data_IF_290135561220
#
_entry.id   IF_290135561220
#
_cell.length_a   1.000
_cell.length_b   1.000
_cell.length_c   1.000
_cell.angle_alpha   90.00
_cell.angle_beta   90.00
_cell.angle_gamma   90.00
#
_symmetry.space_group_name_H-M   'P 1'
#
loop_
_entity.id
_entity.type
_entity.pdbx_description
1 polymer ?
#
# COMPACT_ATOMS: atom_id res chain seq x y z
N UNK A 1 -17.17 -25.00 -3.68
CA UNK A 1 -16.98 -26.63 -4.66
C UNK A 1 -16.62 -25.55 -6.36
N UNK A 2 -15.81 -25.66 -6.78
CA UNK A 2 -15.05 -25.28 -8.09
C UNK A 2 -16.26 -25.68 -9.26
N UNK A 3 -16.37 -25.01 -10.33
CA UNK A 3 -17.32 -25.91 -11.39
C UNK A 3 -15.55 -26.51 -12.05
N UNK A 4 -16.05 -27.31 -13.27
CA UNK A 4 -14.92 -27.75 -14.52
C UNK A 4 -13.74 -27.22 -14.74
N UNK A 5 -14.92 -26.22 -14.96
CA UNK A 5 -13.20 -24.93 -15.83
C UNK A 5 -12.28 -24.15 -15.08
N UNK A 6 -13.23 -23.79 -13.84
CA UNK A 6 -12.75 -22.83 -12.81
C UNK A 6 -11.25 -24.22 -12.32
N UNK A 7 -11.58 -25.81 -12.15
CA UNK A 7 -10.64 -26.51 -11.25
C UNK A 7 -9.66 -26.45 -12.84
N UNK A 8 -10.39 -26.73 -14.12
CA UNK A 8 -8.69 -26.65 -14.87
C UNK A 8 -8.06 -25.46 -14.86
N UNK A 9 -8.31 -23.85 -14.84
CA UNK A 9 -7.65 -22.76 -14.64
C UNK A 9 -6.47 -23.21 -13.64
N UNK A 10 -7.48 -23.22 -12.52
CA UNK A 10 -6.49 -23.40 -11.26
C UNK A 10 -5.29 -24.19 -11.59
N UNK A 11 -5.52 -25.73 -11.90
CA UNK A 11 -4.30 -26.58 -12.54
C UNK A 11 -3.81 -26.29 -13.80
N UNK A 12 -3.97 -25.27 -14.16
CA UNK A 12 -2.64 -24.64 -15.42
C UNK A 12 -2.12 -23.81 -14.44
N UNK A 13 -2.66 -23.12 -13.89
CA UNK A 13 -2.01 -22.17 -13.05
C UNK A 13 -0.81 -22.23 -12.29
N UNK A 14 -1.48 -23.61 -11.32
CA UNK A 14 -0.55 -24.18 -10.31
C UNK A 14 0.40 -24.69 -11.11
N UNK A 15 0.26 -25.83 -12.20
CA UNK A 15 1.42 -26.39 -13.18
C UNK A 15 2.07 -25.18 -13.53
N UNK A 16 1.91 -23.74 -14.02
CA UNK A 16 2.67 -22.83 -14.58
C UNK A 16 3.48 -22.50 -13.15
N UNK A 17 3.07 -22.59 -12.03
CA UNK A 17 3.69 -21.97 -11.05
C UNK A 17 4.99 -23.09 -10.13
N UNK A 18 4.33 -24.50 -10.61
CA UNK A 18 5.72 -25.20 -10.89
C UNK A 18 6.87 -25.74 -11.64
N UNK A 19 6.41 -25.28 -12.93
CA UNK A 19 7.34 -25.34 -13.76
C UNK A 19 8.07 -23.36 -14.58
N UNK A 20 7.82 -22.71 -13.07
CA UNK A 20 8.44 -21.56 -12.97
C UNK A 20 8.08 -20.73 -14.48
N UNK A 21 7.10 -21.28 -15.23
CA UNK A 21 6.76 -20.11 -16.32
C UNK A 21 5.31 -19.40 -15.77
N UNK A 22 5.70 -19.03 -15.29
CA UNK A 22 4.70 -17.95 -14.57
C UNK A 22 4.67 -16.41 -15.74
N UNK A 23 5.14 -15.90 -15.85
CA UNK A 23 5.57 -14.96 -16.78
C UNK A 23 4.99 -14.84 -17.91
N UNK A 24 5.25 -15.43 -18.84
CA UNK A 24 4.50 -15.90 -20.09
C UNK A 24 3.06 -15.89 -20.17
N UNK A 25 2.75 -16.84 -18.83
CA UNK A 25 0.72 -17.26 -18.39
C UNK A 25 0.57 -15.79 -17.86
N UNK A 26 0.84 -15.18 -17.22
CA UNK A 26 0.30 -14.04 -16.50
C UNK A 26 0.54 -12.79 -17.75
N UNK A 27 1.20 -12.50 -18.69
CA UNK A 27 1.46 -11.20 -19.71
C UNK A 27 0.57 -11.85 -20.37
N UNK A 28 0.01 -13.03 -21.03
CA UNK A 28 -1.62 -13.21 -22.07
C UNK A 28 -2.40 -12.76 -21.14
N UNK A 29 -2.39 -13.45 -20.07
CA UNK A 29 -3.80 -13.57 -19.36
C UNK A 29 -4.20 -11.73 -19.29
N UNK A 30 -3.50 -10.88 -18.73
CA UNK A 30 -3.82 -9.34 -18.89
C UNK A 30 -3.77 -9.16 -19.84
N UNK A 31 -3.21 -9.47 -21.37
CA UNK A 31 -3.84 -8.89 -22.52
C UNK A 31 -5.44 -9.35 -22.74
N UNK A 32 -5.70 -10.47 -22.02
CA UNK A 32 -7.18 -10.62 -22.73
C UNK A 32 -8.20 -10.06 -21.42
N UNK A 33 -7.55 -9.76 -20.61
CA UNK A 33 -8.22 -8.99 -19.44
C UNK A 33 -8.63 -7.46 -20.04
N UNK A 34 -7.67 -7.02 -20.41
CA UNK A 34 -7.89 -5.54 -20.93
C UNK A 34 -8.76 -5.92 -22.19
N UNK A 35 -8.41 -6.75 -22.93
CA UNK A 35 -9.14 -6.94 -24.29
C UNK A 35 -11.02 -7.06 -24.20
N UNK A 36 -11.12 -7.74 -23.27
CA UNK A 36 -12.31 -7.78 -22.03
C UNK A 36 -13.13 -6.48 -21.70
N UNK A 37 -12.22 -5.81 -21.53
CA UNK A 37 -12.68 -4.32 -21.25
C UNK A 37 -12.98 -3.10 -21.98
N UNK A 38 -14.15 -2.55 -22.03
CA UNK A 38 -14.70 -1.22 -22.71
C UNK A 38 -15.39 -0.70 -22.33
N UNK A 39 -15.30 1.07 -22.59
CA UNK A 39 -16.37 1.93 -22.24
C UNK A 39 -17.53 2.47 -22.77
N UNK A 40 -18.57 2.47 -21.90
CA UNK A 40 -19.70 2.96 -22.47
C UNK A 40 -20.10 4.46 -21.70
N UNK A 41 -20.68 5.38 -22.80
CA UNK A 41 -21.27 6.58 -21.99
C UNK A 41 -22.37 5.99 -20.91
N UNK A 42 -21.61 7.06 -19.70
CA UNK A 42 -22.42 7.20 -18.34
C UNK A 42 -24.40 8.00 -18.65
N UNK A 43 -24.92 7.31 -18.14
CA UNK A 43 -25.83 8.21 -18.29
C UNK A 43 -25.63 9.47 -17.66
N UNK A 44 -26.03 11.25 -18.29
CA UNK A 44 -25.90 11.72 -17.82
C UNK A 44 -25.86 12.47 -16.25
N UNK A 45 -24.82 12.58 -15.45
CA UNK A 45 -25.14 13.02 -13.50
C UNK A 45 -24.53 14.41 -13.35
N UNK A 46 -24.91 14.86 -12.45
CA UNK A 46 -24.34 16.05 -11.84
C UNK A 46 -22.85 15.99 -11.78
N UNK A 47 -21.93 14.89 -11.74
CA UNK A 47 -20.36 14.56 -11.73
C UNK A 47 -19.76 14.32 -12.75
N UNK A 48 -20.54 14.08 -14.18
CA UNK A 48 -20.18 13.88 -15.17
C UNK A 48 -19.87 15.32 -16.00
N UNK A 49 -21.10 16.40 -15.07
CA UNK A 49 -20.39 17.74 -15.68
C UNK A 49 -19.25 18.53 -14.80
N UNK A 50 -18.58 18.23 -13.99
CA UNK A 50 -17.27 18.58 -13.77
C UNK A 50 -16.17 17.67 -13.65
N UNK A 51 -16.16 16.53 -14.36
CA UNK A 51 -14.79 15.82 -14.40
C UNK A 51 -15.19 14.56 -15.99
N UNK A 52 -14.84 14.64 -16.74
CA UNK A 52 -14.60 13.60 -17.65
C UNK A 52 -14.46 12.01 -17.02
N UNK A 53 -14.18 11.63 -15.83
CA UNK A 53 -14.04 10.64 -14.84
C UNK A 53 -15.48 9.91 -14.96
N UNK A 54 -16.61 10.91 -14.95
CA UNK A 54 -17.90 10.33 -14.57
C UNK A 54 -18.36 10.10 -15.49
N UNK A 55 -18.06 10.40 -17.01
CA UNK A 55 -19.02 10.42 -18.13
C UNK A 55 -18.94 9.08 -18.56
N UNK A 56 -17.99 8.16 -18.76
CA UNK A 56 -17.56 7.28 -19.18
C UNK A 56 -17.73 5.76 -17.70
N UNK A 57 -18.28 4.55 -17.82
CA UNK A 57 -18.41 3.90 -17.15
C UNK A 57 -17.46 2.59 -17.69
N UNK A 58 -16.88 1.83 -17.11
CA UNK A 58 -16.01 0.51 -17.57
C UNK A 58 -16.69 -0.87 -17.30
N UNK A 59 -16.91 -1.17 -18.44
CA UNK A 59 -17.89 -2.33 -18.59
C UNK A 59 -16.80 -3.78 -19.00
N UNK A 60 -17.01 -4.64 -17.86
CA UNK A 60 -16.32 -5.91 -18.45
C UNK A 60 -17.10 -7.03 -18.54
N UNK A 61 -16.37 -7.74 -19.50
CA UNK A 61 -17.74 -8.85 -19.90
C UNK A 61 -17.45 -10.09 -18.83
N UNK A 62 -18.43 -10.30 -18.44
CA UNK A 62 -19.02 -11.31 -17.51
C UNK A 62 -18.40 -12.47 -17.07
N UNK A 63 -17.74 -13.44 -18.47
CA UNK A 63 -16.97 -14.12 -18.33
C UNK A 63 -15.73 -13.60 -17.99
N UNK A 64 -14.63 -12.85 -18.50
CA UNK A 64 -13.40 -11.82 -17.79
C UNK A 64 -13.41 -11.79 -16.49
N UNK A 65 -14.78 -10.91 -15.99
CA UNK A 65 -14.65 -10.76 -14.64
C UNK A 65 -14.58 -11.94 -13.44
N UNK A 66 -15.38 -13.20 -14.28
CA UNK A 66 -15.59 -14.39 -12.76
C UNK A 66 -14.15 -15.14 -13.38
N UNK A 67 -13.33 -15.18 -14.17
CA UNK A 67 -12.26 -15.46 -14.40
C UNK A 67 -11.30 -14.31 -13.63
N UNK A 68 -10.85 -13.51 -13.52
CA UNK A 68 -10.84 -12.62 -12.42
C UNK A 68 -10.43 -12.99 -10.97
N UNK A 69 -11.76 -13.02 -11.02
CA UNK A 69 -12.28 -13.01 -9.30
C UNK A 69 -11.90 -14.64 -9.08
N UNK A 70 -11.74 -15.58 -10.10
CA UNK A 70 -11.20 -16.59 -9.46
C UNK A 70 -9.55 -16.70 -9.25
N UNK A 71 -8.81 -15.68 -10.19
CA UNK A 71 -7.43 -15.24 -9.85
C UNK A 71 -7.04 -14.73 -8.60
N UNK A 72 -8.20 -13.42 -8.16
CA UNK A 72 -8.05 -12.78 -6.67
C UNK A 72 -8.07 -13.70 -5.88
N UNK A 73 -9.00 -14.73 -5.88
CA UNK A 73 -8.95 -15.90 -4.72
C UNK A 73 -7.95 -16.44 -4.63
N UNK A 74 -7.56 -17.10 -5.39
CA UNK A 74 -6.22 -17.92 -5.67
C UNK A 74 -5.01 -17.25 -4.73
N UNK A 75 -5.02 -15.80 -5.60
CA UNK A 75 -3.92 -15.49 -4.90
C UNK A 75 -4.26 -14.89 -3.43
N UNK A 76 -5.20 -14.40 -3.21
CA UNK A 76 -5.81 -14.13 -1.87
C UNK A 76 -4.87 -15.86 -1.02
N UNK A 77 -5.42 -17.27 -1.26
CA UNK A 77 -5.20 -18.52 -0.59
C UNK A 77 -3.80 -18.54 -0.45
N UNK A 78 -3.28 -18.53 -1.88
CA UNK A 78 -2.03 -19.08 -2.06
C UNK A 78 -0.32 -18.08 -1.57
N UNK A 79 -1.05 -16.78 -1.77
CA UNK A 79 -0.16 -15.65 -1.93
C UNK A 79 -0.26 -14.83 -0.30
N UNK A 80 -1.35 -13.78 -0.42
CA UNK A 80 -1.52 -13.20 1.20
C UNK A 80 -1.87 -13.91 1.87
N UNK A 81 -2.26 -15.24 1.84
CA UNK A 81 -2.52 -15.75 3.35
C UNK A 81 -1.51 -16.65 3.95
N UNK A 82 -0.35 -16.55 3.27
CA UNK A 82 0.82 -17.19 3.05
C UNK A 82 1.47 -16.91 4.44
N UNK A 83 2.58 -17.59 5.57
CA UNK A 83 2.96 -17.35 6.81
C UNK A 83 3.85 -15.72 6.26
N UNK A 84 4.54 -16.48 5.52
CA UNK A 84 6.29 -15.11 4.94
C UNK A 84 5.52 -14.01 4.86
N UNK A 85 4.20 -13.97 4.18
CA UNK A 85 3.81 -12.41 3.78
C UNK A 85 2.85 -11.91 4.84
N UNK A 86 2.11 -12.95 5.98
CA UNK A 86 1.75 -12.23 7.35
C UNK A 86 2.73 -11.92 7.69
N UNK A 87 3.87 -12.50 8.04
CA UNK A 87 5.06 -11.93 9.13
C UNK A 87 5.75 -10.67 8.58
N UNK A 88 6.04 -10.38 7.45
CA UNK A 88 6.36 -8.86 6.46
C UNK A 88 4.42 -8.04 7.06
N UNK A 89 3.62 -8.48 6.96
CA UNK A 89 2.76 -7.14 7.30
C UNK A 89 2.65 -6.96 8.67
N UNK A 90 3.04 -7.63 9.71
CA UNK A 90 3.12 -7.79 11.07
C UNK A 90 4.24 -6.90 11.40
N UNK A 91 5.61 -7.23 10.61
CA UNK A 91 6.43 -6.43 10.88
C UNK A 91 6.11 -4.60 10.15
N UNK A 92 5.28 -4.46 8.87
CA UNK A 92 5.61 -3.64 8.91
C UNK A 92 4.21 -2.65 9.63
N UNK A 93 3.30 -3.14 9.70
CA UNK A 93 2.32 -2.31 11.12
C UNK A 93 3.18 -2.28 12.38
N UNK A 94 3.76 -3.46 12.69
CA UNK A 94 4.38 -2.44 13.99
C UNK A 94 5.64 -1.77 14.07
N UNK A 95 6.25 -1.34 12.69
CA UNK A 95 7.40 -0.58 12.47
C UNK A 95 6.36 0.99 12.43
N UNK A 96 5.59 0.44 11.83
CA UNK A 96 4.41 2.19 11.35
C UNK A 96 4.01 2.86 12.77
N UNK A 97 3.58 1.54 13.51
CA UNK A 97 2.80 2.57 14.93
C UNK A 97 3.85 2.94 15.18
N UNK A 98 5.33 1.98 15.65
CA UNK A 98 6.05 2.50 17.12
C UNK A 98 6.76 4.16 16.34
N UNK A 99 7.04 4.30 14.79
CA UNK A 99 7.25 5.34 14.21
C UNK A 99 6.28 6.25 14.77
N UNK A 100 5.10 6.30 14.21
CA UNK A 100 3.63 6.94 14.83
C UNK A 100 3.86 7.15 16.46
N UNK A 101 3.87 6.75 17.34
CA UNK A 101 3.46 6.75 18.79
C UNK A 101 5.19 8.09 19.14
N UNK A 102 6.35 7.26 18.41
CA UNK A 102 7.19 8.43 18.75
C UNK A 102 7.25 9.78 18.14
N UNK A 103 6.74 9.91 16.85
CA UNK A 103 6.36 11.31 16.27
C UNK A 103 5.02 11.81 16.99
N UNK A 104 4.21 11.24 17.57
CA UNK A 104 3.02 11.63 18.17
C UNK A 104 3.18 12.62 19.59
N UNK A 105 4.21 11.39 20.57
CA UNK A 105 5.05 11.55 21.69
C UNK A 105 5.18 12.98 21.65
N UNK A 106 5.92 13.26 20.26
CA UNK A 106 7.03 14.05 20.46
C UNK A 106 6.52 15.65 19.93
N UNK A 107 5.51 15.27 18.97
CA UNK A 107 5.18 16.59 17.79
C UNK A 107 3.56 17.35 18.27
N UNK A 108 2.11 16.20 19.35
CA UNK A 108 1.27 16.06 18.92
C UNK A 108 1.17 17.44 20.05
N UNK A 109 1.92 17.31 21.50
CA UNK A 109 1.81 18.01 22.37
C UNK A 109 2.65 18.95 22.67
N UNK A 110 2.31 20.27 22.14
CA UNK A 110 3.41 21.02 22.19
C UNK A 110 3.56 22.23 24.05
N UNK A 111 2.32 22.18 24.38
CA UNK A 111 2.25 22.39 25.76
C UNK A 111 3.31 21.39 26.91
N UNK A 112 3.81 20.10 26.12
CA UNK A 112 5.09 19.23 26.98
C UNK A 112 6.03 19.15 26.27
N UNK A 113 6.77 20.27 25.70
CA UNK A 113 7.69 19.79 25.16
C UNK A 113 9.10 19.11 25.69
N UNK A 114 10.01 18.30 25.26
CA UNK A 114 11.03 17.53 25.78
C UNK A 114 12.15 18.47 26.23
N UNK A 115 12.46 18.46 27.12
CA UNK A 115 13.65 18.94 27.72
C UNK A 115 15.01 19.58 26.85
N UNK A 116 14.80 18.29 25.45
CA UNK A 116 16.14 18.91 24.58
C UNK A 116 15.52 19.16 23.30
N UNK A 117 15.51 19.97 22.45
CA UNK A 117 15.16 20.24 21.31
C UNK A 117 15.59 19.29 20.21
N UNK A 118 14.85 17.88 19.75
CA UNK A 118 15.39 17.24 19.37
C UNK A 118 14.38 17.26 18.15
N UNK A 119 15.22 16.92 16.58
CA UNK A 119 14.32 17.34 15.53
C UNK A 119 14.31 15.67 14.90
N UNK A 120 13.40 15.26 15.10
CA UNK A 120 13.39 13.63 14.22
C UNK A 120 12.87 13.50 13.13
N UNK A 121 12.47 14.97 12.61
CA UNK A 121 11.86 14.92 10.88
C UNK A 121 12.54 16.13 10.22
N UNK A 122 12.71 15.49 8.53
CA UNK A 122 12.91 16.75 7.67
C UNK A 122 12.57 18.32 8.16
N UNK A 123 12.99 18.69 7.78
CA UNK A 123 13.36 20.52 8.01
C UNK A 123 11.46 21.29 7.28
N UNK A 124 11.62 20.37 6.83
CA UNK A 124 9.87 20.97 5.94
C UNK A 124 8.82 20.91 6.62
N UNK A 125 8.69 19.31 7.70
CA UNK A 125 8.03 18.85 8.26
C UNK A 125 7.90 19.32 9.81
N UNK A 126 8.93 19.74 10.34
CA UNK A 126 9.41 20.62 11.62
C UNK A 126 8.77 21.82 10.82
N UNK A 127 8.54 22.72 9.77
CA UNK A 127 8.24 24.05 9.76
C UNK A 127 6.59 23.82 9.88
N UNK A 128 6.55 22.75 9.13
CA UNK A 128 5.03 22.81 9.01
C UNK A 128 3.89 22.08 10.37
N UNK A 129 4.72 21.76 11.18
CA UNK A 129 3.97 21.65 12.22
C UNK A 129 4.69 22.97 13.20
N UNK A 130 5.47 23.41 13.15
CA UNK A 130 4.95 24.73 13.45
C UNK A 130 4.22 25.81 13.25
N UNK A 131 3.95 25.53 12.00
CA UNK A 131 3.21 26.36 11.63
C UNK A 131 1.49 26.38 11.94
N UNK A 132 1.30 24.63 12.31
CA UNK A 132 0.03 24.07 12.45
C UNK A 132 -0.75 24.64 13.81
N UNK A 133 -2.15 25.06 13.23
CA UNK A 133 -2.81 26.08 14.23
C UNK A 133 -3.58 25.23 15.30
N UNK A 134 -3.51 23.68 15.36
CA UNK A 134 -3.89 22.54 15.91
C UNK A 134 -3.52 20.99 16.09
N UNK A 135 -4.01 20.12 16.60
CA UNK A 135 -3.68 18.79 17.50
C UNK A 135 -3.97 18.11 16.10
N UNK A 136 -5.26 18.07 15.69
CA UNK A 136 -5.40 17.48 14.23
C UNK A 136 -4.45 17.64 13.04
N UNK A 137 -4.47 19.40 12.99
CA UNK A 137 -3.07 19.59 11.85
C UNK A 137 -2.42 19.05 11.76
N UNK A 138 -1.47 19.01 12.72
CA UNK A 138 -0.32 18.10 13.60
C UNK A 138 -0.58 16.60 13.33
N UNK A 139 -1.42 16.07 14.14
CA UNK A 139 -1.38 14.41 13.11
C UNK A 139 -1.63 14.32 11.71
N UNK A 140 -2.49 15.35 11.23
CA UNK A 140 -2.64 14.96 10.02
C UNK A 140 -1.06 15.27 8.73
N UNK A 141 -0.24 16.14 9.57
CA UNK A 141 1.20 16.28 8.95
C UNK A 141 1.96 15.11 8.93
N UNK A 142 1.82 14.56 10.48
CA UNK A 142 2.82 13.19 10.79
C UNK A 142 2.32 11.90 10.20
N UNK A 143 1.14 11.84 9.45
CA UNK A 143 0.03 11.07 8.92
C UNK A 143 0.63 10.73 7.30
N UNK A 144 0.68 12.05 7.03
CA UNK A 144 0.99 12.65 5.54
C UNK A 144 2.65 12.29 5.12
N UNK A 145 3.50 12.30 6.37
CA UNK A 145 4.99 12.09 6.73
C UNK A 145 4.98 10.52 6.30
N UNK A 146 4.23 10.10 7.29
CA UNK A 146 4.60 8.41 7.46
C UNK A 146 3.74 7.84 6.18
N UNK A 147 2.97 8.08 5.59
CA UNK A 147 2.31 7.91 4.01
C UNK A 147 2.94 8.44 3.15
N UNK A 148 4.36 9.07 2.87
CA UNK A 148 5.16 9.25 2.13
C UNK A 148 6.34 8.23 2.33
N UNK A 149 6.64 7.57 3.07
CA UNK A 149 7.84 6.35 3.60
C UNK A 149 7.71 5.63 2.40
N UNK A 150 9.09 4.77 1.87
CA UNK A 150 8.99 3.70 1.23
C UNK A 150 9.06 2.62 2.16
N UNK A 151 8.97 1.71 2.03
CA UNK A 151 9.16 0.13 3.19
C UNK A 151 10.76 0.10 3.70
N UNK A 152 11.92 0.38 2.53
CA UNK A 152 13.22 0.43 2.94
C UNK A 152 13.45 1.79 3.89
N UNK A 153 12.82 3.09 3.45
CA UNK A 153 12.75 4.14 4.73
C UNK A 153 12.28 4.21 5.99
N UNK A 154 11.22 3.63 5.94
CA UNK A 154 10.64 2.99 7.39
C UNK A 154 11.65 2.21 7.92
N UNK A 155 12.17 1.38 7.44
CA UNK A 155 12.74 0.38 8.40
C UNK A 155 14.08 0.38 8.88
N UNK A 156 14.72 1.79 7.87
CA UNK A 156 15.84 2.75 7.89
C UNK A 156 15.82 3.55 9.02
N UNK A 157 14.52 4.15 9.10
CA UNK A 157 13.77 5.08 10.58
C UNK A 157 13.64 4.71 11.71
N UNK A 158 12.81 3.77 11.47
CA UNK A 158 12.93 2.72 12.88
C UNK A 158 13.87 2.25 13.79
N UNK A 159 15.03 1.29 12.63
CA UNK A 159 16.61 1.07 13.26
C UNK A 159 17.30 2.58 13.78
N UNK A 160 17.52 3.26 13.50
CA UNK A 160 18.14 4.51 13.48
C UNK A 160 17.23 5.18 15.19
N UNK A 161 16.25 4.54 14.99
CA UNK A 161 15.12 5.30 16.74
C UNK A 161 15.48 4.39 17.76
N UNK A 162 15.32 2.84 17.27
CA UNK A 162 15.10 1.77 18.15
C UNK A 162 15.85 0.82 18.39
N UNK A 163 17.24 0.35 17.45
CA UNK A 163 18.31 -0.04 17.65
C UNK A 163 19.56 0.54 17.58
N UNK A 164 20.04 -0.14 19.03
CA UNK A 164 21.39 0.52 19.76
C UNK A 164 22.68 0.55 18.76
N UNK A 165 22.57 -1.10 18.26
CA UNK A 165 23.49 -1.25 16.86
C UNK A 165 23.41 -0.97 15.57
N UNK A 166 22.58 -0.47 15.08
CA UNK A 166 22.30 0.69 14.08
C UNK A 166 22.57 2.24 14.21
N UNK A 167 23.52 2.62 13.54
CA UNK A 167 23.47 4.16 13.20
C UNK A 167 24.86 5.09 13.77
N UNK A 168 25.68 4.25 13.58
CA UNK A 168 27.12 4.64 13.73
C UNK A 168 27.20 6.36 12.79
N UNK A 169 27.46 6.66 13.85
CA UNK A 169 27.87 8.60 12.70
C UNK A 169 28.67 8.44 11.38
N UNK A 170 29.07 7.20 11.24
CA UNK A 170 29.80 6.63 9.96
C UNK A 170 28.60 6.28 9.16
N UNK A 171 27.74 5.89 9.07
CA UNK A 171 26.27 5.59 8.66
C UNK A 171 25.48 6.71 7.91
N UNK A 172 26.01 8.23 8.42
CA UNK A 172 25.54 9.21 8.31
C UNK A 172 25.76 10.08 6.96
N UNK A 173 26.61 9.46 6.52
CA UNK A 173 27.16 9.81 5.33
C UNK A 173 27.14 8.81 3.87
#
# INVERSE_FOLDING_TARGET
EWNEVQAEHVSNVLRAIREERTEPVIGRKIGEFIAGCHLEEAEANILSRQSHRYRFNLVIEPEIREEADLYKRLALDVVFRSQQLQQLDYKGDHILRRLLEVFAERYLDPECPPPVALRLLPPLYEKLLGEAASKAARARILCDYLATMTDGFATRTYKRLFDAEFGSIVDLV
#
